data_IF_172584448085
#
_entry.id   IF_172584448085
#
_cell.length_a   1.000
_cell.length_b   1.000
_cell.length_c   1.000
_cell.angle_alpha   90.00
_cell.angle_beta   90.00
_cell.angle_gamma   90.00
#
_symmetry.space_group_name_H-M   'P 1'
#
loop_
_entity.id
_entity.type
_entity.pdbx_description
1 polymer ?
#
# COMPACT_ATOMS: atom_id res chain seq x y z
N UNK A 1 15.19 -8.34 17.16
CA UNK A 1 16.44 -7.87 17.25
C UNK A 1 16.66 -7.87 15.78
N UNK A 2 16.18 -7.02 14.99
CA UNK A 2 16.11 -7.22 13.14
C UNK A 2 17.51 -6.41 12.58
N UNK A 3 18.04 -5.84 13.79
CA UNK A 3 19.08 -5.40 12.98
C UNK A 3 20.80 -5.65 12.53
N UNK A 4 20.79 -7.18 13.00
CA UNK A 4 22.40 -8.34 13.55
C UNK A 4 21.86 -9.17 12.10
N UNK A 5 22.53 -8.60 11.03
CA UNK A 5 22.38 -10.36 10.61
C UNK A 5 23.42 -11.78 10.55
N UNK A 6 24.46 -11.00 11.03
CA UNK A 6 25.16 -12.22 11.70
C UNK A 6 24.95 -12.71 13.39
N UNK A 7 24.03 -12.27 14.02
CA UNK A 7 23.60 -12.82 15.35
C UNK A 7 24.28 -11.50 15.88
N UNK A 8 23.84 -11.72 16.80
CA UNK A 8 24.58 -10.73 18.32
C UNK A 8 24.47 -11.57 19.52
N UNK A 9 25.59 -11.39 20.65
CA UNK A 9 25.96 -11.95 21.53
C UNK A 9 25.70 -11.26 22.84
N UNK A 10 24.50 -11.62 23.80
CA UNK A 10 24.71 -10.66 24.58
C UNK A 10 25.48 -11.40 25.99
N UNK A 11 26.14 -10.41 26.52
CA UNK A 11 26.95 -10.80 27.62
C UNK A 11 27.27 -9.54 28.75
N UNK A 12 26.81 -9.88 29.79
CA UNK A 12 27.35 -9.02 30.85
C UNK A 12 28.72 -8.14 30.52
N UNK A 13 28.38 -7.02 30.78
CA UNK A 13 29.48 -6.40 30.93
C UNK A 13 30.64 -6.39 31.64
N UNK A 14 30.13 -7.06 32.91
CA UNK A 14 31.38 -7.13 33.95
C UNK A 14 31.81 -8.37 33.22
N UNK A 15 31.88 -9.61 32.60
CA UNK A 15 32.60 -10.09 31.71
C UNK A 15 33.25 -10.22 30.71
N UNK A 16 32.72 -8.90 29.84
CA UNK A 16 33.11 -8.34 29.15
C UNK A 16 34.60 -7.65 29.25
N UNK A 17 34.14 -6.72 30.14
CA UNK A 17 35.62 -5.52 30.59
C UNK A 17 36.68 -6.88 30.76
N UNK A 18 36.16 -7.85 32.22
CA UNK A 18 37.20 -9.11 32.34
C UNK A 18 38.29 -9.66 31.60
N UNK A 19 36.90 -9.95 30.30
CA UNK A 19 38.06 -10.93 28.88
C UNK A 19 38.83 -9.82 27.80
N UNK A 20 38.41 -8.72 27.68
CA UNK A 20 38.59 -7.87 26.81
C UNK A 20 39.31 -6.39 27.17
N UNK A 21 39.18 -6.11 28.30
CA UNK A 21 39.79 -4.86 29.06
C UNK A 21 38.88 -3.54 28.40
N UNK A 22 37.90 -3.99 27.99
CA UNK A 22 37.09 -2.71 26.98
C UNK A 22 36.04 -2.38 27.96
N UNK A 23 36.74 -0.88 28.57
CA UNK A 23 35.49 -0.75 29.56
C UNK A 23 34.67 0.82 28.77
N UNK A 24 35.23 0.93 27.09
CA UNK A 24 33.89 1.74 26.60
C UNK A 24 32.58 1.09 26.47
N UNK A 25 31.33 2.21 26.63
CA UNK A 25 30.48 2.25 26.04
C UNK A 25 29.43 2.54 25.10
N UNK A 26 29.45 2.00 23.87
CA UNK A 26 28.79 2.70 23.05
C UNK A 26 27.90 3.25 22.75
N UNK A 27 26.77 2.58 23.66
CA UNK A 27 25.35 3.54 24.05
C UNK A 27 25.10 3.18 25.20
N UNK A 28 24.65 4.10 25.81
CA UNK A 28 23.76 4.00 26.91
C UNK A 28 22.22 4.11 27.05
N UNK A 29 21.78 3.21 27.37
CA UNK A 29 20.25 3.77 27.60
C UNK A 29 19.85 4.02 29.80
N UNK A 30 19.15 5.06 29.44
CA UNK A 30 18.69 5.20 30.34
C UNK A 30 16.58 5.57 30.99
N UNK A 31 16.87 4.78 31.95
CA UNK A 31 15.48 4.38 32.33
C UNK A 31 14.75 5.58 33.07
N UNK A 32 13.84 6.21 33.13
CA UNK A 32 13.22 7.67 33.76
C UNK A 32 11.93 7.02 34.93
N UNK A 33 11.55 7.34 35.45
CA UNK A 33 10.63 7.26 36.47
C UNK A 33 9.39 7.75 36.26
N UNK A 34 8.06 7.19 35.92
CA UNK A 34 6.62 7.74 35.20
C UNK A 34 6.97 9.06 35.79
N UNK A 35 6.38 9.52 34.75
CA UNK A 35 6.38 11.53 35.08
C UNK A 35 7.28 12.20 34.85
N UNK A 36 8.85 12.01 34.94
CA UNK A 36 9.93 12.69 34.78
C UNK A 36 10.12 13.37 33.14
N UNK A 37 10.68 14.49 33.02
CA UNK A 37 10.64 15.32 32.20
C UNK A 37 12.20 14.32 31.48
N UNK A 38 11.98 13.87 30.18
CA UNK A 38 12.88 13.12 29.31
C UNK A 38 13.50 14.22 28.67
N UNK A 39 12.51 15.53 28.07
CA UNK A 39 12.96 16.44 27.04
C UNK A 39 13.91 17.65 28.41
N UNK A 40 13.72 17.96 29.34
CA UNK A 40 14.49 19.10 30.80
C UNK A 40 15.69 18.39 30.71
N UNK A 41 16.25 16.99 31.09
CA UNK A 41 16.92 16.08 31.19
C UNK A 41 17.98 16.11 30.38
N UNK A 42 17.30 15.53 28.84
CA UNK A 42 18.51 15.58 28.01
C UNK A 42 18.74 17.11 27.59
N UNK A 43 18.18 18.12 27.52
CA UNK A 43 18.82 19.62 27.39
C UNK A 43 19.96 19.84 28.04
N UNK A 44 19.35 19.40 29.51
CA UNK A 44 20.81 19.41 30.71
C UNK A 44 21.80 18.53 30.34
N UNK A 45 21.37 17.68 29.94
CA UNK A 45 23.10 16.62 29.50
C UNK A 45 23.40 17.13 28.27
N UNK A 46 22.73 17.79 27.29
CA UNK A 46 23.47 18.25 26.39
C UNK A 46 24.69 19.22 26.31
N UNK A 47 23.98 20.11 27.93
CA UNK A 47 24.60 21.45 27.80
C UNK A 47 25.99 20.87 28.76
N UNK A 48 26.03 19.81 29.43
CA UNK A 48 26.96 19.67 29.82
C UNK A 48 27.84 18.10 29.19
N UNK A 49 27.68 17.68 28.51
CA UNK A 49 28.09 16.55 27.42
C UNK A 49 28.01 17.23 26.07
N UNK A 50 28.41 18.25 25.23
CA UNK A 50 27.94 18.56 23.70
C UNK A 50 28.41 17.57 23.14
N UNK A 51 29.33 16.70 22.99
CA UNK A 51 29.93 15.33 22.26
C UNK A 51 29.05 14.14 21.87
N UNK A 52 27.79 14.48 23.13
CA UNK A 52 26.70 13.22 22.93
C UNK A 52 25.52 13.32 21.85
N UNK A 53 25.48 12.30 21.57
CA UNK A 53 24.19 12.16 20.53
C UNK A 53 22.93 11.68 21.07
N UNK A 54 21.88 12.51 21.77
CA UNK A 54 21.37 12.27 22.93
C UNK A 54 19.51 11.95 22.51
N UNK A 55 19.09 11.08 22.36
CA UNK A 55 17.40 10.55 22.09
C UNK A 55 16.82 10.21 22.89
N UNK A 56 15.33 11.33 23.21
CA UNK A 56 14.49 10.21 23.87
C UNK A 56 13.89 10.14 22.63
N UNK A 57 13.23 8.48 23.27
CA UNK A 57 12.31 7.34 22.89
C UNK A 57 11.42 8.17 22.25
N UNK A 58 10.59 9.04 22.19
CA UNK A 58 9.47 9.78 21.78
C UNK A 58 10.19 10.20 20.04
N UNK A 59 11.40 10.94 20.13
CA UNK A 59 11.91 11.79 19.26
C UNK A 59 12.70 10.82 18.18
N UNK A 60 12.80 9.60 18.76
CA UNK A 60 13.78 8.65 17.76
C UNK A 60 12.76 7.74 17.62
N UNK A 61 11.36 7.47 17.82
CA UNK A 61 10.25 7.17 17.06
C UNK A 61 9.83 8.03 16.28
N UNK A 62 9.79 8.65 16.33
CA UNK A 62 9.41 9.67 15.43
C UNK A 62 9.85 10.01 14.15
N UNK A 63 11.41 10.25 14.61
CA UNK A 63 12.24 10.22 13.24
C UNK A 63 12.20 8.55 12.69
N UNK A 64 12.02 7.76 13.19
CA UNK A 64 12.27 6.30 12.55
C UNK A 64 10.73 6.09 11.83
N UNK A 65 9.62 6.78 12.09
CA UNK A 65 8.15 6.86 11.31
C UNK A 65 8.48 7.75 10.74
N UNK A 66 9.28 8.75 10.68
CA UNK A 66 9.71 9.73 9.49
C UNK A 66 10.44 9.13 8.13
N UNK A 67 11.33 8.48 8.53
CA UNK A 67 11.68 8.10 7.50
C UNK A 67 11.00 6.46 7.13
N UNK A 68 10.19 6.26 8.09
CA UNK A 68 9.70 4.61 7.40
C UNK A 68 8.29 5.38 6.10
N UNK A 69 7.84 6.53 6.49
CA UNK A 69 6.81 7.48 5.48
C UNK A 69 7.71 8.00 4.32
N UNK A 70 8.28 8.23 4.39
CA UNK A 70 9.17 8.50 3.57
C UNK A 70 9.44 7.59 2.50
N UNK A 71 9.95 6.57 3.03
CA UNK A 71 10.16 5.27 1.84
C UNK A 71 9.19 4.70 1.47
N UNK A 72 8.01 4.70 2.48
CA UNK A 72 6.80 4.00 1.29
C UNK A 72 6.08 5.21 0.72
N UNK A 73 6.26 6.58 0.42
CA UNK A 73 5.68 7.48 -0.25
C UNK A 73 6.00 6.53 -2.12
N UNK A 74 6.84 6.11 -2.32
CA UNK A 74 7.35 5.79 -3.13
C UNK A 74 6.19 4.77 -3.72
N UNK A 75 6.32 4.03 -2.74
CA UNK A 75 4.90 2.54 -2.92
C UNK A 75 3.46 3.13 -2.70
N UNK A 76 3.43 4.27 -2.26
CA UNK A 76 2.04 4.98 -2.65
C UNK A 76 1.93 5.53 -3.55
N UNK A 77 2.76 5.75 -4.90
CA UNK A 77 2.90 6.98 -5.96
C UNK A 77 2.19 5.63 -6.74
N UNK A 78 3.26 4.75 -6.46
CA UNK A 78 3.26 3.54 -7.72
C UNK A 78 1.56 3.00 -7.35
N UNK A 79 0.87 2.89 -6.41
CA UNK A 79 -0.11 2.28 -5.97
C UNK A 79 -1.28 3.47 -7.26
N UNK A 80 -0.87 4.35 -6.99
CA UNK A 80 -2.24 5.56 -7.57
C UNK A 80 -1.86 5.53 -8.75
N UNK A 81 -0.82 5.01 -9.39
CA UNK A 81 0.16 5.06 -10.98
C UNK A 81 -0.70 3.75 -11.60
N UNK A 82 -0.41 2.97 -10.47
CA UNK A 82 -1.36 1.91 -10.86
C UNK A 82 -3.04 1.41 -11.21
N UNK A 83 -3.35 2.15 -10.18
CA UNK A 83 -5.23 2.52 -10.04
C UNK A 83 -5.07 2.93 -11.12
N UNK A 84 -4.73 4.22 -11.54
CA UNK A 84 -5.34 5.11 -12.93
C UNK A 84 -4.81 4.04 -14.37
N UNK A 85 -3.65 3.32 -14.36
CA UNK A 85 -3.42 3.08 -15.22
C UNK A 85 -4.76 1.46 -15.36
N UNK A 86 -5.09 0.57 -14.60
CA UNK A 86 -5.98 -0.02 -14.45
C UNK A 86 -7.60 0.49 -15.07
N UNK A 87 -8.36 1.76 -14.62
CA UNK A 87 -9.35 2.84 -14.96
C UNK A 87 -8.89 2.99 -15.90
N UNK A 88 -7.62 3.09 -16.31
CA UNK A 88 -7.54 3.70 -17.91
C UNK A 88 -8.03 2.44 -18.85
N UNK A 89 -7.51 1.31 -18.84
CA UNK A 89 -7.49 0.14 -18.90
C UNK A 89 -8.82 -0.35 -19.42
N UNK A 90 -9.49 0.00 -18.14
CA UNK A 90 -10.84 -0.49 -18.18
C UNK A 90 -11.78 0.35 -18.97
N UNK A 91 -11.79 1.38 -19.18
CA UNK A 91 -12.29 2.37 -19.46
C UNK A 91 -12.00 2.17 -21.26
N UNK A 92 -11.11 1.98 -21.63
CA UNK A 92 -10.78 1.65 -23.24
C UNK A 92 -10.94 0.39 -23.89
N UNK A 93 -11.21 -1.01 -22.68
CA UNK A 93 -11.78 -2.21 -22.99
C UNK A 93 -13.35 -1.61 -23.29
N UNK A 94 -13.81 -1.34 -22.41
CA UNK A 94 -15.32 -0.86 -22.37
C UNK A 94 -15.43 -0.26 -23.79
N UNK A 95 -15.26 1.03 -23.82
CA UNK A 95 -15.24 1.60 -25.16
C UNK A 95 -15.74 1.13 -26.29
N UNK A 96 -13.84 -0.27 -26.41
CA UNK A 96 -14.12 -1.12 -27.73
C UNK A 96 -15.16 -1.98 -27.80
N UNK A 97 -15.49 -2.27 -26.64
CA UNK A 97 -16.80 -3.43 -26.36
C UNK A 97 -18.15 -2.97 -26.81
N UNK A 98 -18.46 -1.62 -26.77
CA UNK A 98 -19.22 -0.80 -26.97
C UNK A 98 -19.22 -0.16 -28.29
N UNK A 99 -18.35 -0.09 -29.00
CA UNK A 99 -18.29 0.31 -30.17
C UNK A 99 -18.70 -0.75 -31.34
N UNK A 100 -18.00 -2.29 -30.70
CA UNK A 100 -18.02 -3.73 -31.69
C UNK A 100 -19.28 -3.72 -31.44
N UNK A 101 -19.95 -3.42 -30.41
CA UNK A 101 -21.50 -3.89 -30.47
C UNK A 101 -22.67 -2.24 -30.98
N UNK A 102 -22.34 -1.47 -31.25
CA UNK A 102 -22.93 -0.60 -31.63
C UNK A 102 -24.14 -0.91 -32.38
N UNK A 103 -24.66 -1.66 -33.46
CA UNK A 103 -25.00 -2.34 -33.91
C UNK A 103 -26.68 -2.32 -32.80
N UNK A 104 -26.63 -3.90 -32.18
CA UNK A 104 -27.09 -3.84 -30.63
C UNK A 104 -27.56 -3.05 -30.00
N UNK A 105 -27.10 -2.26 -29.26
CA UNK A 105 -27.37 -0.43 -29.08
C UNK A 105 -28.37 0.02 -29.50
N UNK A 106 -27.92 0.06 -30.71
CA UNK A 106 -28.86 1.01 -31.77
C UNK A 106 -30.34 0.18 -31.79
N UNK A 107 -30.13 -0.73 -32.02
CA UNK A 107 -31.51 -1.61 -32.05
C UNK A 107 -32.23 -1.69 -30.49
N UNK A 108 -31.54 -1.83 -29.35
CA UNK A 108 -32.08 -1.56 -28.04
C UNK A 108 -33.20 -0.06 -28.05
N UNK A 109 -31.92 0.70 -28.60
CA UNK A 109 -32.56 2.30 -28.43
C UNK A 109 -34.21 2.46 -29.44
N UNK A 110 -33.87 1.45 -30.77
CA UNK A 110 -35.39 1.44 -31.64
C UNK A 110 -36.39 0.71 -30.76
N UNK A 111 -36.06 0.09 -29.82
CA UNK A 111 -36.96 -0.60 -29.08
C UNK A 111 -37.53 -0.14 -28.33
N UNK A 112 -36.88 1.23 -27.54
CA UNK A 112 -37.73 2.37 -26.65
C UNK A 112 -36.50 2.03 -25.58
N UNK A 113 -35.57 1.39 -25.10
CA UNK A 113 -34.55 1.33 -24.26
C UNK A 113 -33.75 2.64 -24.10
N UNK A 114 -34.03 3.41 -22.38
CA UNK A 114 -33.55 4.59 -22.24
C UNK A 114 -32.26 4.35 -22.42
N UNK A 115 -31.39 5.40 -22.26
CA UNK A 115 -29.90 5.70 -22.30
C UNK A 115 -29.51 5.60 -21.25
N UNK A 116 -30.25 5.50 -19.78
CA UNK A 116 -29.83 5.39 -18.54
C UNK A 116 -29.72 3.42 -18.27
N UNK A 117 -30.68 2.79 -18.85
CA UNK A 117 -30.60 1.22 -18.65
C UNK A 117 -29.62 1.22 -19.63
N UNK A 118 -29.22 1.50 -20.68
CA UNK A 118 -27.86 1.03 -21.42
C UNK A 118 -26.98 1.52 -20.44
N UNK A 119 -26.20 2.47 -20.02
CA UNK A 119 -25.26 2.85 -19.03
C UNK A 119 -25.47 2.16 -17.99
N UNK A 120 -26.47 1.61 -17.24
CA UNK A 120 -26.70 0.73 -16.06
C UNK A 120 -26.27 -0.76 -16.42
N UNK A 121 -26.63 -1.16 -17.46
CA UNK A 121 -26.24 -2.88 -18.29
C UNK A 121 -24.33 -2.65 -18.39
N UNK A 122 -23.99 -1.75 -18.90
CA UNK A 122 -22.80 -1.23 -18.91
C UNK A 122 -22.19 -1.09 -17.88
N UNK A 123 -22.68 -0.49 -16.69
CA UNK A 123 -21.78 -0.75 -15.59
C UNK A 123 -22.15 -1.33 -14.81
N UNK A 124 -23.44 -2.46 -14.89
CA UNK A 124 -22.89 -4.09 -14.13
C UNK A 124 -22.09 -4.53 -14.80
N UNK A 125 -21.80 -4.64 -16.07
CA UNK A 125 -21.34 -5.12 -16.83
C UNK A 125 -19.22 -5.13 -16.48
N UNK A 126 -18.98 -3.54 -16.12
CA UNK A 126 -17.60 -3.25 -15.96
C UNK A 126 -17.95 -3.50 -14.30
N UNK A 127 -18.24 -3.19 -13.58
CA UNK A 127 -18.16 -3.65 -12.11
C UNK A 127 -18.55 -5.07 -11.80
N UNK A 128 -18.49 -5.83 -12.53
CA UNK A 128 -18.29 -7.64 -12.64
C UNK A 128 -17.31 -7.46 -13.05
N UNK A 129 -16.49 -7.24 -14.10
CA UNK A 129 -15.57 -7.40 -14.42
C UNK A 129 -13.55 -6.64 -13.28
N UNK A 130 -14.57 -5.41 -12.97
CA UNK A 130 -13.74 -4.84 -11.81
C UNK A 130 -13.67 -5.89 -10.35
N UNK A 131 -14.49 -6.47 -9.77
CA UNK A 131 -14.76 -7.21 -9.07
C UNK A 131 -13.60 -8.93 -9.23
N UNK A 132 -14.46 -9.29 -10.18
CA UNK A 132 -12.93 -10.49 -10.81
C UNK A 132 -11.93 -9.94 -10.71
N UNK A 133 -11.58 -8.92 -11.10
CA UNK A 133 -10.03 -8.62 -11.21
C UNK A 133 -9.26 -8.00 -9.68
N UNK A 134 -10.23 -7.45 -9.41
CA UNK A 134 -9.54 -7.50 -7.61
C UNK A 134 -9.51 -8.54 -7.05
N UNK A 135 -10.51 -9.38 -7.12
CA UNK A 135 -10.59 -10.99 -6.54
C UNK A 135 -9.25 -11.99 -7.21
N UNK A 136 -9.04 -11.55 -8.10
CA UNK A 136 -7.42 -12.26 -8.57
C UNK A 136 -6.64 -11.71 -8.56
N UNK A 137 -6.68 -11.10 -8.31
CA UNK A 137 -5.59 -9.54 -8.10
C UNK A 137 -5.16 -9.61 -6.81
N UNK A 138 -6.00 -9.97 -5.79
CA UNK A 138 -5.41 -9.93 -4.01
C UNK A 138 -4.90 -11.58 -4.22
N UNK A 139 -5.22 -12.61 -4.95
CA UNK A 139 -5.26 -13.46 -4.48
C UNK A 139 -3.66 -13.41 -5.05
N UNK A 140 -3.58 -13.17 -5.98
CA UNK A 140 -1.81 -13.23 -6.94
C UNK A 140 -1.00 -12.61 -5.86
N UNK A 141 -1.44 -11.22 -5.13
CA UNK A 141 -0.41 -10.41 -4.17
C UNK A 141 -0.33 -11.04 -2.89
N UNK A 142 -1.73 -11.77 -2.44
CA UNK A 142 -1.37 -12.43 -1.14
C UNK A 142 -0.56 -14.09 -1.05
N UNK A 143 -0.29 -14.86 -2.57
CA UNK A 143 0.17 -15.64 -2.53
C UNK A 143 1.63 -15.31 -2.61
N UNK A 144 1.78 -14.07 -3.52
CA UNK A 144 3.32 -13.16 -3.55
C UNK A 144 3.70 -12.87 -2.26
N UNK A 145 2.90 -12.32 -1.74
CA UNK A 145 3.28 -11.57 -0.45
C UNK A 145 4.18 -12.92 0.74
N UNK A 146 2.98 -13.85 0.65
CA UNK A 146 3.38 -15.21 1.86
C UNK A 146 4.92 -15.48 0.86
N UNK A 147 5.12 -15.92 -0.47
CA UNK A 147 6.12 -16.55 -1.01
C UNK A 147 7.35 -15.63 -0.70
N UNK A 148 7.26 -14.30 -0.93
CA UNK A 148 8.46 -13.63 0.04
C UNK A 148 8.46 -13.09 1.20
N UNK A 149 7.88 -13.14 2.14
CA UNK A 149 7.92 -13.07 3.76
C UNK A 149 8.62 -15.00 3.88
N UNK A 150 7.66 -16.05 4.32
CA UNK A 150 8.13 -16.96 3.99
C UNK A 150 9.25 -18.11 3.71
N UNK A 151 9.58 -17.72 2.10
CA UNK A 151 10.98 -17.97 1.82
C UNK A 151 11.78 -17.28 0.80
N UNK A 152 11.57 -16.33 0.53
CA UNK A 152 12.44 -15.05 0.00
C UNK A 152 13.00 -14.78 1.26
N UNK A 153 12.68 -13.78 2.00
CA UNK A 153 13.22 -13.12 3.35
C UNK A 153 13.61 -14.43 4.01
N UNK A 154 13.21 -15.29 4.42
CA UNK A 154 14.01 -16.23 4.87
C UNK A 154 15.20 -16.67 4.63
N UNK A 155 15.35 -17.00 3.30
CA UNK A 155 16.37 -17.44 2.78
C UNK A 155 17.83 -16.36 2.71
N UNK A 156 17.37 -15.10 2.60
CA UNK A 156 18.15 -13.92 2.46
C UNK A 156 18.61 -13.31 3.70
N UNK A 157 17.65 -13.90 4.82
CA UNK A 157 18.35 -12.83 6.35
C UNK A 157 18.17 -14.03 7.14
N UNK A 158 17.51 -14.95 7.09
CA UNK A 158 17.82 -15.75 7.74
C UNK A 158 16.37 -15.63 9.17
N UNK A 159 15.35 -15.02 8.81
CA UNK A 159 14.34 -14.77 10.07
C UNK A 159 13.05 -14.59 8.98
N UNK A 160 12.11 -14.82 9.36
CA UNK A 160 10.91 -14.16 8.96
C UNK A 160 9.92 -13.17 9.46
N UNK A 161 8.89 -12.33 8.93
CA UNK A 161 8.76 -11.29 9.83
C UNK A 161 6.83 -11.78 9.75
N UNK A 162 6.59 -11.25 11.03
CA UNK A 162 5.44 -11.36 11.02
C UNK A 162 4.69 -11.15 9.89
N UNK A 163 3.58 -12.41 9.41
CA UNK A 163 2.73 -12.23 8.42
C UNK A 163 1.11 -11.30 9.39
N UNK A 164 1.03 -10.16 9.14
CA UNK A 164 0.07 -9.08 9.14
C UNK A 164 -0.60 -8.94 7.87
N UNK A 165 -1.64 -8.63 7.92
CA UNK A 165 -2.83 -8.54 6.90
C UNK A 165 -4.02 -7.44 7.27
N UNK A 166 -3.25 -5.97 6.19
CA UNK A 166 -4.38 -4.41 6.96
C UNK A 166 -5.72 -4.81 6.39
N UNK A 167 -6.37 -5.60 7.12
CA UNK A 167 -7.69 -5.64 6.02
C UNK A 167 -8.23 -4.53 5.51
N UNK A 168 -8.25 -3.45 6.87
CA UNK A 168 -8.86 -2.40 6.32
C UNK A 168 -8.47 -1.64 4.89
N UNK A 169 -7.09 -1.60 5.08
CA UNK A 169 -6.56 -0.98 3.88
C UNK A 169 -7.06 -1.66 3.08
N UNK A 170 -7.30 -3.15 2.49
CA UNK A 170 -6.96 -3.87 1.61
C UNK A 170 -8.56 -4.07 1.13
N UNK A 171 -9.27 -3.66 1.86
CA UNK A 171 -10.87 -3.35 1.74
C UNK A 171 -11.00 -2.08 1.08
N UNK A 172 -11.10 -1.16 1.43
CA UNK A 172 -10.96 0.17 0.94
C UNK A 172 -10.22 0.92 -0.07
N UNK A 173 -9.05 -0.43 -0.82
CA UNK A 173 -8.68 -0.25 -1.80
C UNK A 173 -9.53 -1.30 -2.63
N UNK A 174 -10.02 -2.69 -2.33
CA UNK A 174 -11.02 -2.99 -3.18
C UNK A 174 -12.29 -2.37 -3.49
N UNK A 175 -12.88 -1.67 -2.59
CA UNK A 175 -13.69 -0.87 -2.99
C UNK A 175 -13.83 0.44 -3.36
N UNK A 176 -12.70 0.73 -3.41
CA UNK A 176 -12.39 1.95 -4.24
C UNK A 176 -12.19 1.73 -5.96
N UNK A 177 -11.59 0.36 -5.95
CA UNK A 177 -11.33 0.31 -7.29
C UNK A 177 -12.49 -0.35 -8.09
N UNK A 178 -13.51 -1.21 -7.59
CA UNK A 178 -14.91 -1.52 -8.10
C UNK A 178 -15.56 -0.19 -7.97
N UNK A 179 -15.18 1.17 -7.12
CA UNK A 179 -16.55 1.97 -7.23
C UNK A 179 -15.92 2.63 -8.17
N UNK A 180 -15.17 3.05 -8.29
CA UNK A 180 -14.22 3.26 -9.62
C UNK A 180 -14.49 2.84 -11.05
N UNK A 181 -14.33 2.08 -11.26
CA UNK A 181 -14.66 0.69 -12.52
C UNK A 181 -15.96 1.38 -12.61
N UNK A 182 -17.24 1.45 -11.91
CA UNK A 182 -18.59 0.95 -11.92
C UNK A 182 -18.94 2.91 -12.28
N UNK A 183 -18.55 3.68 -12.00
CA UNK A 183 -18.64 4.82 -12.04
C UNK A 183 -17.71 4.91 -14.06
N UNK A 184 -16.68 4.78 -13.83
CA UNK A 184 -16.44 5.07 -15.45
C UNK A 184 -17.42 3.89 -16.51
N UNK A 185 -17.54 2.96 -16.19
CA UNK A 185 -18.58 1.70 -17.25
C UNK A 185 -19.62 3.05 -17.20
N UNK A 186 -20.34 3.10 -16.20
CA UNK A 186 -21.03 4.13 -16.48
C UNK A 186 -21.04 5.38 -17.65
N UNK A 187 -20.16 5.90 -17.44
CA UNK A 187 -19.77 7.05 -18.04
C UNK A 187 -19.89 6.58 -19.87
N UNK A 188 -19.11 5.61 -19.40
CA UNK A 188 -18.49 4.65 -21.03
C UNK A 188 -19.98 4.44 -21.68
N UNK A 189 -20.57 4.20 -20.75
CA UNK A 189 -22.12 3.53 -21.27
C UNK A 189 -23.08 4.36 -21.62
N UNK A 190 -23.08 5.50 -21.00
CA UNK A 190 -24.01 6.79 -21.52
C UNK A 190 -23.07 7.13 -22.73
N UNK A 191 -21.82 7.95 -22.78
CA UNK A 191 -20.93 8.00 -23.99
C UNK A 191 -21.43 7.10 -25.15
N UNK A 192 -21.36 6.30 -25.14
CA UNK A 192 -22.32 4.61 -26.32
C UNK A 192 -23.06 5.34 -26.39
N UNK A 193 -24.57 5.47 -25.81
CA UNK A 193 -25.42 5.37 -25.84
C UNK A 193 -25.95 6.62 -26.89
N UNK A 194 -24.93 7.96 -26.64
CA UNK A 194 -25.17 8.72 -27.73
C UNK A 194 -24.44 8.51 -28.46
N UNK A 195 -23.83 7.68 -29.04
CA UNK A 195 -22.98 7.71 -31.01
C UNK A 195 -24.27 7.37 -31.56
N UNK A 196 -24.14 8.26 -32.89
CA UNK A 196 -24.96 8.32 -33.94
C UNK A 196 -24.48 6.62 -34.71
N UNK A 197 -25.89 6.28 -35.31
CA UNK A 197 -25.88 5.37 -36.42
C UNK A 197 -24.94 5.39 -37.47
N UNK A 198 -23.89 5.20 -37.84
CA UNK A 198 -23.77 5.39 -39.18
C UNK A 198 -24.54 5.33 -39.87
N UNK A 199 -25.07 6.01 -40.92
CA UNK A 199 -25.99 5.98 -42.27
C UNK A 199 -25.28 5.28 -42.81
N UNK A 200 -24.94 3.75 -43.21
CA UNK A 200 -24.32 3.26 -44.50
C UNK A 200 -24.79 4.53 -45.92
N UNK A 201 -24.38 5.29 -46.62
CA UNK A 201 -24.65 5.86 -47.81
C UNK A 201 -24.09 5.04 -49.29
#
# INVERSE_FOLDING_TARGET
DYGNERGSLLVERARLVAWFGDDYAANVSLFLRAGADAEGLRTELLARHPGLAIYTNAALRTEILRIFRQTFSITYALEVIGVAVAVIGLALTLSSVLLDRREELTTLRALGFARREIALATAVEGTTLAACAVAGGLTLSLALGWLLIHVINKQSFGWTLGFALPWAQLAALAVTVVATGAAVSYAVGRWGADLPADREE
#
